data_IF_729871589089
#
_entry.id   IF_729871589089
#
_cell.length_a   1.000
_cell.length_b   1.000
_cell.length_c   1.000
_cell.angle_alpha   90.00
_cell.angle_beta   90.00
_cell.angle_gamma   90.00
#
_symmetry.space_group_name_H-M   'P 1'
#
loop_
_entity.id
_entity.type
_entity.pdbx_description
1 polymer ?
#
# COMPACT_ATOMS: atom_id res chain seq x y z
N UNK A 1 -37.09 -13.75 6.46
CA UNK A 1 -35.65 -13.79 5.53
C UNK A 1 -35.13 -13.02 5.81
N UNK A 2 -35.43 -11.70 6.43
CA UNK A 2 -34.49 -10.78 6.52
C UNK A 2 -33.44 -10.97 7.76
N UNK A 3 -34.07 -11.37 8.97
CA UNK A 3 -33.05 -11.82 10.08
C UNK A 3 -32.00 -12.67 9.63
N UNK A 4 -31.97 -14.12 9.01
CA UNK A 4 -31.53 -14.80 8.24
C UNK A 4 -30.41 -13.60 7.60
N UNK A 5 -30.63 -13.09 6.78
CA UNK A 5 -29.82 -12.39 5.58
C UNK A 5 -28.91 -11.32 6.18
N UNK A 6 -29.66 -11.13 7.87
CA UNK A 6 -28.90 -9.85 8.52
C UNK A 6 -27.69 -10.73 8.65
N UNK A 7 -28.25 -11.99 9.85
CA UNK A 7 -26.85 -12.95 10.47
C UNK A 7 -25.90 -13.56 9.42
N UNK A 8 -26.18 -13.85 8.21
CA UNK A 8 -25.19 -14.09 7.60
C UNK A 8 -24.51 -13.14 6.66
N UNK A 9 -24.80 -11.57 7.36
CA UNK A 9 -24.06 -10.38 6.94
C UNK A 9 -22.79 -9.97 7.96
N UNK A 10 -22.99 -10.57 8.95
CA UNK A 10 -21.72 -10.47 10.00
C UNK A 10 -20.59 -10.76 9.61
N UNK A 11 -20.46 -12.30 8.95
CA UNK A 11 -19.69 -13.25 9.42
C UNK A 11 -18.82 -12.57 7.91
N UNK A 12 -19.25 -11.99 7.37
CA UNK A 12 -18.49 -10.67 5.93
C UNK A 12 -18.39 -9.88 6.09
N UNK A 13 -18.92 -9.06 6.76
CA UNK A 13 -18.39 -7.01 6.84
C UNK A 13 -17.72 -7.36 8.34
N UNK A 14 -17.49 -7.86 9.56
CA UNK A 14 -16.74 -8.03 10.33
C UNK A 14 -14.99 -8.29 9.64
N UNK A 15 -14.97 -9.35 9.04
CA UNK A 15 -13.77 -9.64 8.02
C UNK A 15 -13.00 -8.45 7.78
N UNK A 16 -14.01 -7.98 6.66
CA UNK A 16 -13.97 -6.87 5.88
C UNK A 16 -13.45 -5.91 6.49
N UNK A 17 -13.78 -5.70 7.26
CA UNK A 17 -13.40 -4.28 8.01
C UNK A 17 -12.23 -4.32 8.93
N UNK A 18 -12.24 -5.22 9.22
CA UNK A 18 -10.55 -5.78 10.38
C UNK A 18 -9.97 -5.73 9.33
N UNK A 19 -9.39 -6.67 7.86
CA UNK A 19 -8.82 -6.52 6.97
C UNK A 19 -8.50 -5.10 6.67
N UNK A 20 -9.39 -4.32 6.74
CA UNK A 20 -9.61 -2.89 5.82
C UNK A 20 -8.53 -2.46 6.98
N UNK A 21 -8.78 -2.17 8.06
CA UNK A 21 -8.32 -1.62 9.22
C UNK A 21 -6.72 -1.77 9.35
N UNK A 22 -6.46 -3.30 9.46
CA UNK A 22 -4.97 -3.70 9.78
C UNK A 22 -4.66 -3.12 8.27
N UNK A 23 -4.62 -3.70 6.85
CA UNK A 23 -3.77 -3.04 5.93
C UNK A 23 -3.82 -1.54 6.29
N UNK A 24 -4.78 -0.67 5.94
CA UNK A 24 -4.41 1.05 6.43
C UNK A 24 -3.33 1.05 7.35
N UNK A 25 -3.34 0.33 8.93
CA UNK A 25 -2.97 0.76 10.06
C UNK A 25 -1.36 0.22 9.48
N UNK A 26 -1.01 -0.75 8.45
CA UNK A 26 0.24 -1.31 8.36
C UNK A 26 1.00 -0.58 7.29
N UNK A 27 0.19 -0.13 6.18
CA UNK A 27 0.52 1.42 5.10
C UNK A 27 1.39 1.99 5.35
N UNK A 28 0.66 2.67 7.36
CA UNK A 28 0.61 3.79 7.46
C UNK A 28 2.04 3.58 8.30
N UNK A 29 2.44 2.58 9.48
CA UNK A 29 3.29 2.29 9.72
C UNK A 29 4.77 1.85 8.92
N UNK A 30 4.60 1.21 7.85
CA UNK A 30 5.87 0.95 6.95
C UNK A 30 6.04 2.32 6.67
N UNK A 31 5.66 3.75 6.65
CA UNK A 31 6.48 4.71 6.23
C UNK A 31 6.24 4.99 4.62
N UNK A 32 5.52 3.94 3.92
CA UNK A 32 5.11 3.99 2.26
C UNK A 32 5.08 5.70 2.25
N UNK A 33 5.27 6.09 1.65
CA UNK A 33 4.89 7.24 1.04
C UNK A 33 3.81 6.86 -0.30
N UNK A 34 2.79 7.51 -0.11
CA UNK A 34 2.59 7.25 -1.51
C UNK A 34 2.72 7.72 -2.21
N UNK A 35 3.74 6.77 -3.36
CA UNK A 35 4.61 6.47 -4.35
C UNK A 35 3.06 7.03 -5.24
N UNK A 36 2.59 7.76 -5.99
CA UNK A 36 1.44 7.96 -6.75
C UNK A 36 -0.09 7.66 -6.44
N UNK A 37 -0.77 8.73 -7.25
CA UNK A 37 -2.11 8.79 -7.04
C UNK A 37 -3.05 7.61 -6.95
N UNK A 38 -2.56 6.00 -7.41
CA UNK A 38 -3.26 5.44 -6.78
C UNK A 38 -3.19 4.67 -5.22
N UNK A 39 -2.09 4.51 -4.56
CA UNK A 39 -2.22 4.88 -3.64
C UNK A 39 -3.03 5.54 -2.13
N UNK A 40 -3.16 6.81 -2.91
CA UNK A 40 -3.44 7.50 -1.82
C UNK A 40 -5.18 7.03 -1.48
N UNK A 41 -5.59 6.61 -2.37
CA UNK A 41 -7.14 6.47 -2.48
C UNK A 41 -8.28 7.56 -2.13
N UNK A 42 -9.24 7.63 -1.16
CA UNK A 42 -10.25 9.22 -1.15
C UNK A 42 -9.38 10.22 -0.35
N UNK A 43 -7.92 9.87 -0.03
CA UNK A 43 -7.77 10.83 0.82
C UNK A 43 -6.67 11.86 -0.16
N UNK A 44 -6.38 11.23 -1.37
CA UNK A 44 -6.20 12.25 -2.71
C UNK A 44 -6.94 13.83 -2.30
N UNK A 45 -8.12 13.65 -2.11
CA UNK A 45 -9.15 14.99 -1.53
C UNK A 45 -8.66 16.01 -0.48
N UNK A 46 -7.49 15.78 0.26
CA UNK A 46 -7.29 15.75 1.73
C UNK A 46 -5.61 16.34 1.06
N UNK A 47 -5.63 17.36 1.82
CA UNK A 47 -4.04 18.74 1.88
C UNK A 47 -3.05 17.08 2.90
N UNK A 48 -1.96 17.44 2.01
CA UNK A 48 -0.85 16.47 2.40
C UNK A 48 -0.63 15.98 3.89
N UNK A 49 -0.67 16.98 5.00
CA UNK A 49 -0.33 17.69 6.33
C UNK A 49 -1.88 15.92 6.88
N UNK A 50 -3.35 15.91 6.20
CA UNK A 50 -4.09 15.62 6.39
C UNK A 50 -4.75 14.14 6.13
N UNK A 51 -3.61 13.90 5.21
CA UNK A 51 -4.00 12.09 4.67
C UNK A 51 -3.52 11.09 5.30
N UNK A 52 -2.39 11.18 6.36
CA UNK A 52 -1.69 10.21 7.31
C UNK A 52 -3.20 10.41 8.40
N UNK A 53 -3.45 11.34 8.57
CA UNK A 53 -3.98 11.50 9.93
C UNK A 53 -5.35 11.13 9.82
N UNK A 54 -6.14 11.41 8.81
CA UNK A 54 -7.11 11.00 8.24
C UNK A 54 -7.79 9.05 7.54
N UNK A 55 -6.25 8.31 7.28
CA UNK A 55 -5.92 6.60 6.92
C UNK A 55 -6.35 6.23 8.52
N UNK A 56 -5.66 6.89 9.13
CA UNK A 56 -5.46 6.22 10.72
C UNK A 56 -7.26 6.54 11.52
N UNK A 57 -7.74 7.64 11.43
CA UNK A 57 -9.48 7.84 11.73
C UNK A 57 -10.31 6.74 10.97
N UNK A 58 -9.79 6.54 9.68
CA UNK A 58 -10.57 5.72 8.87
C UNK A 58 -10.48 4.11 9.63
N UNK A 59 -9.16 3.92 9.42
CA UNK A 59 -9.01 2.73 10.04
C UNK A 59 -9.73 2.38 11.32
N UNK A 60 -9.24 3.10 12.50
CA UNK A 60 -9.87 3.08 13.63
C UNK A 60 -11.54 2.67 13.36
N UNK A 61 -12.46 4.23 12.51
CA UNK A 61 -13.55 3.87 12.28
C UNK A 61 -14.45 1.93 12.28
N UNK A 62 -13.47 1.53 11.02
CA UNK A 62 -13.57 0.30 10.43
C UNK A 62 -13.63 -0.78 11.80
N UNK A 63 -12.22 -0.64 12.17
CA UNK A 63 -12.06 -1.70 14.15
C UNK A 63 -13.53 -1.41 14.74
N UNK A 64 -14.01 -0.11 15.03
CA UNK A 64 -14.46 0.13 15.77
C UNK A 64 -15.94 -0.78 15.49
N UNK A 65 -16.50 -0.19 13.82
CA UNK A 65 -17.41 -0.77 13.49
C UNK A 65 -17.64 -2.17 13.64
N UNK A 66 -16.28 -2.57 13.43
CA UNK A 66 -16.26 -4.82 13.19
C UNK A 66 -16.07 -5.20 14.52
N UNK A 67 -16.11 -4.08 15.93
CA UNK A 67 -16.17 -4.73 17.09
C UNK A 67 -17.57 -4.39 17.75
N UNK A 68 -18.23 -2.69 17.61
CA UNK A 68 -19.35 -2.81 17.87
C UNK A 68 -20.54 -2.80 17.29
N UNK A 69 -20.51 -3.42 16.06
CA UNK A 69 -21.36 -4.47 15.15
C UNK A 69 -21.80 -5.96 15.83
N UNK A 70 -21.07 -6.96 16.21
CA UNK A 70 -21.50 -8.07 16.45
C UNK A 70 -21.85 -8.00 18.10
N UNK A 71 -21.51 -7.18 19.14
CA UNK A 71 -21.31 -7.12 20.11
C UNK A 71 -22.61 -6.10 21.01
N UNK A 72 -22.59 -5.11 20.34
CA UNK A 72 -23.52 -3.99 20.97
C UNK A 72 -25.08 -4.02 20.06
N UNK A 73 -25.87 -4.26 20.60
CA UNK A 73 -27.25 -4.05 20.24
C UNK A 73 -27.75 -2.58 20.40
N UNK A 74 -27.18 -1.18 19.78
CA UNK A 74 -27.60 -0.23 19.94
C UNK A 74 -28.01 0.29 18.36
N UNK A 75 -28.86 1.06 17.86
CA UNK A 75 -28.86 2.11 16.61
C UNK A 75 -27.79 2.52 16.56
N UNK A 76 -27.01 3.38 17.11
CA UNK A 76 -26.02 4.41 17.00
C UNK A 76 -24.95 3.13 15.97
N UNK A 77 -24.10 2.17 16.41
CA UNK A 77 -23.32 1.80 15.51
C UNK A 77 -23.81 1.10 14.32
N UNK A 78 -25.04 0.82 14.14
CA UNK A 78 -25.85 0.07 12.75
C UNK A 78 -26.38 0.80 12.19
N UNK A 79 -27.01 2.06 12.43
CA UNK A 79 -27.35 3.54 11.86
C UNK A 79 -25.58 4.21 10.83
N UNK A 80 -24.65 3.98 11.76
CA UNK A 80 -23.42 4.71 11.56
C UNK A 80 -23.17 3.72 10.67
N UNK A 81 -22.48 2.27 10.71
CA UNK A 81 -21.77 1.65 9.87
C UNK A 81 -23.24 1.57 8.15
N UNK A 82 -24.47 2.00 8.27
CA UNK A 82 -24.63 2.40 7.00
C UNK A 82 -24.63 3.26 6.19
N UNK A 83 -24.05 4.51 7.46
CA UNK A 83 -24.54 6.00 6.79
C UNK A 83 -22.18 6.18 6.34
N UNK A 84 -21.63 4.94 7.15
CA UNK A 84 -20.69 5.05 6.88
C UNK A 84 -20.13 4.39 5.34
N UNK A 85 -20.88 3.31 5.10
CA UNK A 85 -20.90 2.71 3.74
C UNK A 85 -21.43 3.20 2.42
N UNK A 86 -22.58 4.25 2.93
CA UNK A 86 -22.54 5.02 1.89
C UNK A 86 -22.34 6.14 1.43
N UNK A 87 -21.91 7.33 2.37
CA UNK A 87 -20.64 8.05 2.10
C UNK A 87 -19.70 7.15 1.43
N UNK A 88 -19.05 6.24 1.74
CA UNK A 88 -17.85 5.69 0.99
C UNK A 88 -18.09 5.15 -0.41
N UNK A 89 -18.97 4.54 -0.92
CA UNK A 89 -20.03 4.59 -1.90
C UNK A 89 -19.91 5.76 -3.04
N UNK A 90 -20.56 7.15 -2.22
CA UNK A 90 -20.81 8.63 -2.99
C UNK A 90 -18.99 8.98 -3.30
N UNK A 91 -18.45 9.14 -2.19
CA UNK A 91 -16.96 9.27 -2.23
C UNK A 91 -16.25 8.07 -3.36
N UNK A 92 -16.45 7.08 -3.30
CA UNK A 92 -15.94 6.50 -4.85
C UNK A 92 -16.78 6.96 -6.08
N UNK A 93 -18.02 7.08 -6.42
CA UNK A 93 -18.58 7.56 -7.49
C UNK A 93 -17.91 9.00 -7.58
N UNK A 94 -18.11 9.87 -6.28
CA UNK A 94 -17.10 11.28 -6.85
C UNK A 94 -15.99 11.09 -6.99
N UNK A 95 -15.25 10.08 -6.72
CA UNK A 95 -13.59 9.46 -7.02
C UNK A 95 -13.54 9.22 -8.63
N UNK A 96 -14.31 8.70 -9.36
CA UNK A 96 -14.13 7.70 -10.24
C UNK A 96 -14.64 9.43 -11.40
N UNK A 97 -15.55 10.44 -11.04
CA UNK A 97 -15.99 11.07 -11.54
C UNK A 97 -14.12 12.21 -11.73
N UNK A 98 -13.96 12.46 -10.70
CA UNK A 98 -13.22 13.37 -10.40
C UNK A 98 -11.54 13.22 -10.54
N UNK A 99 -11.31 12.03 -10.13
CA UNK A 99 -9.51 11.46 -10.22
C UNK A 99 -9.91 9.87 -10.52
N UNK A 100 -10.30 9.57 -11.80
CA UNK A 100 -10.09 7.87 -12.18
C UNK A 100 -8.96 7.38 -11.53
N UNK A 101 -7.86 7.58 -11.56
CA UNK A 101 -6.52 6.90 -11.33
C UNK A 101 -6.55 6.53 -10.11
N UNK A 102 -7.24 7.52 -9.02
CA UNK A 102 -7.09 7.19 -7.54
C UNK A 102 -7.57 5.64 -7.10
N UNK A 103 -6.86 5.25 -5.76
CA UNK A 103 -7.48 3.70 -5.77
C UNK A 103 -8.84 3.74 -4.99
N UNK A 104 -9.12 2.68 -4.77
CA UNK A 104 -10.39 3.12 -3.69
C UNK A 104 -10.27 3.07 -2.18
N UNK A 105 -8.92 2.52 -1.58
CA UNK A 105 -8.83 2.59 -0.07
C UNK A 105 -9.12 1.85 0.70
N UNK A 106 -9.96 0.56 0.23
CA UNK A 106 -10.39 0.48 1.03
C UNK A 106 -9.59 -0.71 1.65
N UNK A 107 -8.66 -1.20 1.01
CA UNK A 107 -7.38 -2.26 1.43
C UNK A 107 -6.00 -1.48 2.21
N UNK A 108 -6.34 0.19 2.00
CA UNK A 108 -5.25 0.91 1.80
C UNK A 108 -3.87 0.77 0.09
N UNK A 109 -2.72 0.69 0.83
CA UNK A 109 -1.72 0.33 -0.59
C UNK A 109 -1.99 -0.75 -1.25
N UNK A 110 -2.30 -1.90 -0.65
CA UNK A 110 -2.89 -2.90 -1.55
C UNK A 110 -3.95 -2.59 -2.19
N UNK A 111 -4.68 -1.59 -2.63
CA UNK A 111 -5.68 -1.48 -3.93
C UNK A 111 -5.17 0.03 -4.32
N UNK A 112 -4.28 -0.43 -5.42
CA UNK A 112 -3.95 0.50 -5.86
C UNK A 112 -4.62 0.49 -7.30
N UNK A 113 -5.59 -0.13 -7.75
CA UNK A 113 -6.28 -0.01 -8.82
C UNK A 113 -6.95 0.95 -8.92
N UNK A 114 -7.42 1.77 -10.23
CA UNK A 114 -8.42 2.34 -10.15
C UNK A 114 -9.31 2.34 -9.91
N UNK A 115 -10.64 3.24 -9.06
CA UNK A 115 -11.83 3.19 -8.71
C UNK A 115 -12.20 2.71 -9.75
N UNK A 116 -13.10 1.48 -10.18
CA UNK A 116 -13.93 0.70 -11.02
C UNK A 116 -15.06 0.76 -10.78
N UNK A 117 -16.29 0.01 -11.73
CA UNK A 117 -17.54 -0.39 -11.33
C UNK A 117 -17.66 -1.27 -10.36
N UNK A 118 -16.77 -2.09 -10.09
CA UNK A 118 -16.67 -3.37 -8.99
C UNK A 118 -16.56 -2.79 -7.59
N UNK A 119 -15.75 -2.10 -7.47
CA UNK A 119 -15.11 -1.54 -6.32
C UNK A 119 -16.28 -0.76 -5.81
N UNK A 120 -17.00 0.14 -6.62
CA UNK A 120 -18.26 0.97 -6.07
C UNK A 120 -19.82 -0.54 -5.88
N UNK A 121 -19.77 -1.36 -6.55
CA UNK A 121 -20.25 -2.31 -6.17
C UNK A 121 -19.98 -3.00 -4.84
N UNK A 122 -18.90 -3.61 -4.66
CA UNK A 122 -18.28 -3.85 -3.32
C UNK A 122 -19.02 -2.42 -2.47
N UNK A 123 -18.76 -1.59 -2.19
CA UNK A 123 -19.47 -0.86 -1.45
C UNK A 123 -20.85 -0.63 -1.09
N UNK A 124 -21.61 -0.58 -2.15
CA UNK A 124 -22.90 -0.85 -2.30
C UNK A 124 -23.46 -2.09 -1.52
N UNK A 125 -22.96 -3.37 -2.17
CA UNK A 125 -23.07 -4.80 -1.16
C UNK A 125 -22.85 -4.09 0.14
N UNK A 126 -22.12 -4.12 0.36
CA UNK A 126 -21.42 -3.88 1.94
C UNK A 126 -22.41 -2.81 2.68
N UNK A 127 -23.09 -1.62 2.47
CA UNK A 127 -24.10 -0.99 2.51
C UNK A 127 -25.22 -1.75 2.48
N UNK A 128 -26.05 -2.39 1.79
CA UNK A 128 -26.88 -3.41 2.05
C UNK A 128 -27.01 -4.38 2.97
N UNK A 129 -25.94 -5.15 3.19
CA UNK A 129 -25.26 -5.77 4.36
C UNK A 129 -25.93 -5.11 5.25
N UNK A 130 -25.15 -3.67 5.70
CA UNK A 130 -24.92 -3.59 7.16
C UNK A 130 -26.80 -2.66 6.83
N UNK A 131 -27.15 -2.15 6.08
CA UNK A 131 -28.89 -1.76 5.82
C UNK A 131 -29.61 -3.06 6.62
N UNK A 132 -29.46 -4.24 6.06
CA UNK A 132 -29.67 -5.73 6.82
C UNK A 132 -29.97 -5.78 8.28
N UNK A 133 -28.39 -5.66 8.63
CA UNK A 133 -27.98 -5.52 9.97
C UNK A 133 -28.72 -4.26 10.57
N UNK A 134 -29.23 -3.16 10.50
CA UNK A 134 -29.81 -1.95 11.35
C UNK A 134 -31.53 -2.48 11.01
N UNK A 135 -31.54 -3.06 10.16
CA UNK A 135 -33.37 -3.17 10.25
C UNK A 135 -33.63 -4.71 10.88
N UNK A 136 -32.65 -5.56 11.37
CA UNK A 136 -32.52 -6.16 12.16
C UNK A 136 -32.12 -6.50 13.22
N UNK A 137 -32.33 -6.51 14.62
CA UNK A 137 -31.35 -6.63 15.49
C UNK A 137 -30.25 -7.71 15.75
N UNK A 138 -29.90 -8.20 15.22
CA UNK A 138 -28.95 -9.36 14.98
C UNK A 138 -27.08 -9.62 16.23
N UNK A 139 -26.91 -10.14 16.72
CA UNK A 139 -25.89 -9.98 16.91
C UNK A 139 -25.14 -11.35 17.14
N UNK A 140 -23.53 -11.16 17.50
CA UNK A 140 -22.88 -12.36 17.77
C UNK A 140 -23.48 -13.47 18.09
N UNK A 141 -24.38 -13.45 19.42
CA UNK A 141 -24.96 -14.41 19.99
C UNK A 141 -26.08 -15.27 19.30
N UNK A 142 -26.58 -14.45 18.63
CA UNK A 142 -27.52 -14.65 17.65
C UNK A 142 -26.80 -15.65 16.29
N UNK A 143 -25.91 -15.06 16.23
CA UNK A 143 -25.20 -15.68 15.22
C UNK A 143 -25.04 -17.35 15.47
N UNK A 144 -24.59 -17.30 16.98
CA UNK A 144 -24.32 -19.11 17.27
C UNK A 144 -25.51 -20.23 17.62
N UNK A 145 -26.42 -19.19 18.07
CA UNK A 145 -27.61 -19.78 18.26
C UNK A 145 -28.33 -20.07 16.98
N UNK A 146 -28.37 -19.03 15.57
CA UNK A 146 -28.73 -19.48 14.32
C UNK A 146 -28.33 -19.97 13.20
N UNK A 147 -27.10 -20.98 13.69
CA UNK A 147 -26.63 -21.81 12.76
C UNK A 147 -27.22 -22.58 11.87
N UNK A 148 -27.68 -22.37 11.22
CA UNK A 148 -27.95 -23.11 10.04
C UNK A 148 -27.79 -23.33 8.49
N UNK A 149 -27.23 -24.44 7.74
CA UNK A 149 -27.05 -24.44 6.44
C UNK A 149 -27.78 -23.34 5.07
N UNK A 150 -28.99 -22.61 5.54
CA UNK A 150 -29.57 -21.61 4.89
C UNK A 150 -28.56 -20.86 5.17
N UNK A 151 -28.09 -20.28 6.56
CA UNK A 151 -27.36 -19.58 6.78
C UNK A 151 -26.36 -19.15 6.41
N UNK A 152 -25.52 -20.42 6.25
CA UNK A 152 -24.41 -20.73 5.53
C UNK A 152 -23.89 -20.73 4.31
N UNK A 153 -25.15 -20.99 3.65
CA UNK A 153 -25.41 -20.62 2.12
C UNK A 153 -25.61 -19.33 1.86
N UNK A 154 -26.30 -18.53 2.55
CA UNK A 154 -26.46 -17.04 2.38
C UNK A 154 -24.95 -16.32 2.58
N UNK A 155 -24.43 -17.15 4.02
CA UNK A 155 -23.08 -16.29 4.43
C UNK A 155 -22.25 -16.14 2.88
N UNK A 156 -22.26 -17.61 2.16
CA UNK A 156 -20.99 -18.41 1.23
C UNK A 156 -21.41 -17.01 0.10
N UNK A 157 -22.28 -17.17 -0.25
CA UNK A 157 -23.11 -16.22 -1.14
C UNK A 157 -22.48 -14.54 -1.59
N UNK A 158 -22.97 -14.39 -0.12
CA UNK A 158 -22.77 -12.65 0.42
C UNK A 158 -20.81 -12.85 -0.04
N UNK A 159 -20.16 -13.78 1.02
CA UNK A 159 -19.01 -13.29 0.56
C UNK A 159 -18.17 -13.64 -1.16
N UNK A 160 -18.81 -14.75 -1.49
CA UNK A 160 -18.28 -14.73 -2.83
C UNK A 160 -18.63 -13.62 -4.03
N UNK A 161 -20.11 -13.21 -3.54
CA UNK A 161 -20.08 -11.80 -3.83
C UNK A 161 -19.38 -10.79 -4.12
N UNK A 162 -18.94 -10.15 -2.71
CA UNK A 162 -18.20 -9.49 -2.08
C UNK A 162 -16.64 -9.94 -3.09
N UNK A 163 -16.15 -11.03 -2.81
CA UNK A 163 -14.81 -11.45 -3.66
C UNK A 163 -15.12 -11.35 -5.07
N UNK A 164 -16.05 -11.55 -6.02
CA UNK A 164 -16.10 -11.15 -7.40
C UNK A 164 -16.25 -9.47 -7.89
N UNK A 165 -16.36 -8.63 -6.76
CA UNK A 165 -16.60 -7.56 -7.04
C UNK A 165 -15.00 -6.76 -5.89
N UNK A 166 -14.56 -7.33 -5.88
CA UNK A 166 -13.03 -7.20 -5.57
C UNK A 166 -12.30 -7.48 -6.56
N UNK A 167 -11.74 -5.84 -7.00
CA UNK A 167 -10.95 -5.94 -7.97
C UNK A 167 -9.52 -6.23 -7.51
N UNK A 168 -8.87 -6.17 -6.24
CA UNK A 168 -7.93 -6.31 -5.57
C UNK A 168 -7.03 -7.80 -5.80
N UNK A 169 -8.06 -9.12 -5.98
CA UNK A 169 -7.75 -10.14 -5.96
C UNK A 169 -7.24 -10.35 -7.29
N UNK A 170 -7.53 -10.07 -8.65
CA UNK A 170 -6.91 -10.04 -9.82
C UNK A 170 -5.46 -9.40 -9.52
N UNK A 171 -5.21 -8.49 -8.67
CA UNK A 171 -3.93 -7.73 -8.58
C UNK A 171 -2.92 -8.37 -7.74
N UNK A 172 -3.56 -9.17 -6.37
CA UNK A 172 -2.52 -10.16 -5.49
C UNK A 172 -2.61 -11.40 -6.37
N UNK A 173 -3.72 -11.73 -7.19
CA UNK A 173 -2.85 -13.10 -7.89
C UNK A 173 -1.99 -12.62 -8.78
N UNK A 174 -1.75 -11.73 -9.47
CA UNK A 174 -0.95 -10.94 -10.67
C UNK A 174 0.66 -11.08 -9.96
N UNK A 175 0.71 -10.25 -8.68
CA UNK A 175 1.58 -9.95 -7.91
C UNK A 175 2.14 -11.22 -7.62
N UNK A 176 1.70 -12.08 -7.00
CA UNK A 176 1.77 -13.27 -6.06
C UNK A 176 2.27 -14.41 -7.87
N UNK A 177 1.44 -14.11 -8.74
CA UNK A 177 2.17 -15.12 -10.21
C UNK A 177 3.04 -14.46 -11.01
N UNK A 178 3.50 -12.93 -11.02
CA UNK A 178 4.53 -12.35 -11.69
C UNK A 178 4.93 -11.56 -10.48
N UNK A 179 6.81 -11.73 -10.09
CA UNK A 179 7.48 -11.00 -9.51
C UNK A 179 7.21 -9.73 -9.96
N UNK A 180 6.82 -8.57 -9.61
CA UNK A 180 6.96 -7.04 -10.09
C UNK A 180 8.32 -6.73 -10.57
N UNK A 181 8.91 -6.27 -11.41
CA UNK A 181 10.32 -5.99 -11.65
C UNK A 181 11.06 -4.76 -11.11
N UNK A 182 11.85 -4.92 -10.64
CA UNK A 182 12.78 -4.44 -9.65
C UNK A 182 12.58 -3.06 -10.37
N UNK A 183 12.31 -2.26 -11.75
CA UNK A 183 11.94 -0.59 -11.60
C UNK A 183 10.62 -0.45 -10.84
N UNK A 184 9.41 -1.50 -11.02
CA UNK A 184 8.23 -1.20 -10.33
C UNK A 184 8.25 -1.53 -8.81
N UNK A 185 9.32 -1.53 -8.32
CA UNK A 185 8.94 -2.24 -6.78
C UNK A 185 9.55 -0.59 -5.75
N UNK A 186 8.82 -0.78 -4.81
CA UNK A 186 9.48 0.08 -3.87
C UNK A 186 10.53 -0.47 -2.82
N UNK A 187 11.48 0.63 -3.07
CA UNK A 187 12.70 0.16 -1.85
C UNK A 187 13.13 1.04 -0.78
N UNK A 188 13.15 1.12 -0.11
CA UNK A 188 13.49 1.84 1.16
C UNK A 188 14.78 2.56 0.91
N UNK A 189 15.26 3.36 0.93
CA UNK A 189 16.42 3.99 0.89
C UNK A 189 17.59 3.67 1.92
N UNK A 190 17.25 3.51 3.28
CA UNK A 190 17.82 2.68 4.13
C UNK A 190 18.25 1.39 3.75
N UNK A 191 17.52 0.41 3.50
CA UNK A 191 18.30 -0.68 2.53
C UNK A 191 19.13 -0.52 1.71
N UNK A 192 18.59 0.20 0.58
CA UNK A 192 20.29 0.73 -0.17
C UNK A 192 21.32 1.27 0.27
N UNK A 193 21.24 1.62 1.98
CA UNK A 193 22.23 2.74 2.08
C UNK A 193 23.09 1.93 3.28
N UNK A 194 22.14 0.88 3.97
CA UNK A 194 22.81 -0.23 5.12
C UNK A 194 23.56 -1.39 3.87
N UNK A 195 22.95 -1.47 2.57
CA UNK A 195 24.26 -2.51 1.76
C UNK A 195 25.11 -1.77 1.07
N UNK A 196 25.38 -0.34 0.85
CA UNK A 196 26.28 0.33 0.64
C UNK A 196 27.35 -0.25 1.47
N UNK A 197 26.73 0.27 2.88
CA UNK A 197 27.54 0.47 3.91
C UNK A 197 28.40 -0.53 4.54
N UNK A 198 27.62 -1.71 4.12
CA UNK A 198 28.08 -2.97 4.20
C UNK A 198 28.53 -3.68 3.06
N UNK A 199 29.28 -2.92 1.58
CA UNK A 199 29.71 -3.06 0.85
C UNK A 199 31.12 -3.30 0.73
N UNK A 200 31.98 -3.88 -0.09
CA UNK A 200 33.58 -3.78 -0.33
C UNK A 200 34.01 -2.73 -0.87
N UNK A 201 33.04 -1.99 -2.02
CA UNK A 201 33.20 -0.53 -2.51
C UNK A 201 33.51 0.67 -1.33
N UNK A 202 32.30 0.23 -0.85
CA UNK A 202 31.99 1.66 0.56
C UNK A 202 33.67 1.48 1.37
N UNK A 203 33.64 -0.07 2.08
CA UNK A 203 35.19 -0.10 2.39
C UNK A 203 36.04 0.65 2.08
N UNK A 204 36.43 0.31 0.65
CA UNK A 204 37.74 0.68 -0.09
C UNK A 204 37.37 2.01 -0.44
N UNK A 205 36.70 2.88 -0.58
CA UNK A 205 36.31 4.52 -1.23
C UNK A 205 36.11 5.29 0.06
N UNK A 206 35.89 4.68 1.33
CA UNK A 206 35.02 5.97 2.63
C UNK A 206 36.35 6.63 2.73
N UNK A 207 37.94 6.51 3.07
CA UNK A 207 38.39 7.27 3.33
C UNK A 207 38.55 8.22 2.29
N UNK A 208 37.98 8.37 0.80
CA UNK A 208 38.47 9.75 0.38
C UNK A 208 37.12 10.97 0.38
N UNK A 209 36.17 9.63 1.37
CA UNK A 209 35.16 11.16 1.72
C UNK A 209 34.75 11.93 2.32
N UNK A 210 34.59 13.33 2.29
CA UNK A 210 34.60 14.74 3.37
C UNK A 210 33.51 14.31 4.87
N UNK A 211 32.32 13.69 3.78
CA UNK A 211 30.94 13.59 4.63
C UNK A 211 30.47 12.09 4.53
N UNK A 212 30.12 11.30 5.87
CA UNK A 212 29.16 10.44 5.61
C UNK A 212 27.74 10.39 5.38
N UNK A 213 27.32 11.67 4.57
CA UNK A 213 26.30 11.86 4.41
C UNK A 213 26.02 12.14 3.06
N UNK A 214 25.04 11.37 2.04
CA UNK A 214 25.48 11.91 0.74
C UNK A 214 25.03 13.56 0.25
N UNK A 215 25.44 13.86 -0.43
CA UNK A 215 24.96 15.50 -1.16
C UNK A 215 23.64 15.10 -2.10
N UNK A 216 23.80 13.94 -2.72
CA UNK A 216 22.57 13.70 -3.30
C UNK A 216 22.50 12.14 -3.47
N UNK A 217 20.95 12.06 -3.53
CA UNK A 217 20.47 10.11 -3.98
C UNK A 217 19.31 10.36 -5.07
N UNK A 218 19.59 9.55 -6.04
CA UNK A 218 18.32 9.41 -7.45
C UNK A 218 18.10 7.82 -7.44
N UNK A 219 17.43 7.15 -8.11
CA UNK A 219 17.13 6.14 -8.62
C UNK A 219 17.34 5.92 -9.60
N UNK A 220 17.58 5.46 -10.37
CA UNK A 220 17.41 5.12 -12.34
C UNK A 220 16.98 3.75 -12.57
N UNK A 221 15.69 3.43 -12.62
CA UNK A 221 15.18 1.68 -13.18
C UNK A 221 15.46 1.02 -11.64
N UNK A 222 16.41 -0.34 -11.83
CA UNK A 222 16.61 -1.00 -10.37
C UNK A 222 18.13 -0.47 -10.04
N UNK A 223 18.74 1.18 -9.74
CA UNK A 223 19.72 1.11 -9.32
C UNK A 223 19.30 2.27 -8.58
N UNK A 224 19.99 2.45 -7.58
CA UNK A 224 19.87 3.84 -6.37
C UNK A 224 21.02 3.98 -7.03
N UNK A 225 21.42 5.48 -6.50
CA UNK A 225 22.98 6.16 -6.74
C UNK A 225 22.81 7.10 -5.23
N UNK A 226 23.97 7.58 -5.01
CA UNK A 226 24.37 7.88 -3.74
C UNK A 226 25.78 9.03 -4.01
N UNK A 227 26.00 10.12 -4.15
CA UNK A 227 27.00 10.79 -4.94
C UNK A 227 27.20 11.45 -3.03
N UNK A 228 28.46 11.42 -2.73
CA UNK A 228 29.35 12.04 -1.71
C UNK A 228 30.33 12.71 -2.27
N UNK A 229 30.89 13.66 -1.83
CA UNK A 229 31.70 14.90 -1.65
C UNK A 229 33.12 14.07 -1.18
N UNK A 230 34.08 13.70 -2.03
CA UNK A 230 35.41 13.13 -1.83
C UNK A 230 36.80 14.30 -1.79
N UNK A 231 37.88 13.81 -1.14
CA UNK A 231 39.00 14.27 -1.68
C UNK A 231 40.05 13.01 -1.92
N UNK A 232 40.71 13.25 -3.61
CA UNK A 232 41.84 12.17 -3.61
C UNK A 232 43.25 12.30 -2.67
N UNK A 233 44.12 11.34 -2.53
CA UNK A 233 45.48 11.73 -2.51
C UNK A 233 46.14 13.03 -2.19
N UNK A 234 45.91 13.04 -3.44
CA UNK A 234 46.51 14.78 -3.86
C UNK A 234 45.93 15.59 -3.20
N UNK A 235 44.90 15.81 -2.50
CA UNK A 235 44.07 16.87 -1.84
C UNK A 235 42.39 17.33 -3.08
N UNK A 236 42.82 16.64 -4.39
CA UNK A 236 41.92 17.12 -5.46
C UNK A 236 40.35 16.65 -4.80
N UNK A 237 39.40 18.12 -5.49
CA UNK A 237 38.14 17.51 -5.23
C UNK A 237 37.38 16.27 -6.05
N UNK A 238 36.65 15.31 -5.80
CA UNK A 238 36.45 14.41 -6.86
C UNK A 238 34.96 14.08 -5.77
N UNK A 239 34.02 13.49 -6.92
CA UNK A 239 32.64 12.86 -6.49
C UNK A 239 32.72 11.72 -6.37
N UNK A 240 32.28 11.14 -5.26
CA UNK A 240 32.45 9.85 -4.97
C UNK A 240 31.04 9.02 -5.19
N UNK A 241 30.74 8.55 -7.00
CA UNK A 241 29.30 8.04 -6.78
C UNK A 241 29.04 6.38 -6.78
N UNK A 242 28.29 5.93 -5.61
CA UNK A 242 28.42 5.22 -5.53
C UNK A 242 26.51 3.90 -6.15
N UNK A 243 26.68 3.06 -7.37
CA UNK A 243 25.43 2.83 -7.81
C UNK A 243 24.89 1.45 -6.79
N UNK A 244 23.75 1.33 -6.41
CA UNK A 244 23.33 0.05 -5.45
C UNK A 244 22.45 -0.63 -6.39
N UNK A 245 22.39 -1.82 -6.32
CA UNK A 245 21.57 -2.89 -7.04
C UNK A 245 20.15 -2.79 -6.38
N UNK A 246 19.11 -2.70 -7.04
CA UNK A 246 17.72 -3.09 -5.97
C UNK A 246 17.36 -4.70 -5.91
N UNK A 247 17.80 -5.31 -6.50
CA UNK A 247 18.03 -7.05 -6.68
C UNK A 247 18.55 -7.27 -6.06
N UNK A 248 18.61 -8.67 -6.10
CA UNK A 248 19.47 -9.77 -5.78
C UNK A 248 19.97 -9.76 -4.12
N UNK A 249 19.53 -8.71 -3.53
CA UNK A 249 19.22 -9.23 -1.38
C UNK A 249 20.24 -9.04 -1.20
N UNK A 250 21.35 -9.52 -0.38
CA UNK A 250 22.66 -9.29 0.45
C UNK A 250 23.59 -9.58 -0.90
N UNK A 251 23.46 -10.17 -1.94
CA UNK A 251 24.58 -10.40 -3.38
C UNK A 251 24.50 -9.10 -4.27
N UNK A 252 23.64 -8.17 -4.02
CA UNK A 252 23.41 -7.20 -5.14
C UNK A 252 24.39 -6.56 -5.41
N UNK A 253 24.99 -6.12 -6.51
CA UNK A 253 26.04 -5.48 -6.59
C UNK A 253 26.10 -4.42 -6.34
N UNK A 254 26.56 -3.68 -6.03
CA UNK A 254 27.48 -2.10 -5.49
C UNK A 254 28.73 -1.77 -6.42
N UNK A 255 28.57 -1.06 -6.94
CA UNK A 255 29.65 -0.40 -7.85
C UNK A 255 29.93 1.33 -7.66
N UNK A 256 30.89 1.45 -7.62
CA UNK A 256 31.53 2.78 -7.52
C UNK A 256 32.56 3.65 -8.58
N UNK A 257 32.64 5.00 -8.44
CA UNK A 257 32.88 5.59 -9.88
C UNK A 257 33.55 6.37 -8.92
N UNK A 258 34.89 7.42 -9.45
CA UNK A 258 34.91 8.58 -8.93
C UNK A 258 35.05 9.52 -10.06
N UNK A 259 34.52 11.14 -9.89
CA UNK A 259 33.87 11.73 -11.29
C UNK A 259 34.87 13.01 -10.72
N UNK A 260 35.59 13.68 -11.41
CA UNK A 260 36.33 14.76 -11.60
C UNK A 260 35.41 16.35 -11.48
N UNK A 261 35.75 17.27 -11.20
CA UNK A 261 34.85 18.56 -10.72
C UNK A 261 34.04 18.92 -12.45
N UNK A 262 34.90 18.47 -13.54
CA UNK A 262 34.76 18.42 -14.72
C UNK A 262 33.54 17.67 -15.23
N UNK A 263 33.55 16.69 -14.09
CA UNK A 263 32.66 15.45 -14.79
C UNK A 263 32.92 14.54 -15.18
N UNK A 264 34.25 14.56 -15.35
CA UNK A 264 34.88 13.36 -15.99
C UNK A 264 35.23 12.24 -15.13
N UNK A 265 34.99 11.14 -15.60
CA UNK A 265 35.59 9.46 -14.30
C UNK A 265 37.00 9.54 -14.55
N UNK A 266 37.65 9.53 -13.33
CA UNK A 266 38.76 9.70 -13.50
C UNK A 266 38.93 7.97 -13.21
N UNK A 267 38.26 6.87 -13.76
CA UNK A 267 38.24 5.70 -13.64
C UNK A 267 37.89 5.60 -15.52
N UNK A 268 38.74 4.38 -15.68
CA UNK A 268 38.26 3.92 -16.97
C UNK A 268 36.78 3.08 -17.16
N UNK A 269 35.94 3.67 -17.27
CA UNK A 269 34.62 2.68 -17.45
C UNK A 269 34.86 1.63 -18.39
N UNK A 270 34.28 0.68 -18.24
CA UNK A 270 34.31 -0.62 -18.89
C UNK A 270 33.49 -0.04 -20.18
N UNK A 271 33.90 -0.47 -21.41
CA UNK A 271 33.52 0.00 -22.14
C UNK A 271 31.95 -0.34 -22.52
N UNK A 272 30.93 0.19 -22.25
CA UNK A 272 29.42 0.56 -22.65
C UNK A 272 29.15 -0.93 -23.51
N UNK A 273 28.51 -2.01 -22.69
CA UNK A 273 28.37 -2.69 -23.83
C UNK A 273 26.72 -2.12 -24.17
N UNK A 274 26.52 -2.31 -26.11
CA UNK A 274 26.00 -1.70 -26.72
C UNK A 274 24.57 -2.36 -26.60
N UNK A 275 23.55 -1.56 -26.18
CA UNK A 275 22.71 -1.91 -26.30
C UNK A 275 21.58 -2.24 -27.62
N UNK A 276 21.93 -3.08 -28.29
CA UNK A 276 20.87 -3.53 -29.21
C UNK A 276 19.38 -3.38 -29.07
N UNK A 277 19.32 -2.14 -29.85
CA UNK A 277 17.86 -1.60 -30.24
C UNK A 277 16.65 -2.70 -30.77
#
# INVERSE_FOLDING_TARGET
MTTTIALASLPVIVPVLVLGAVLKLAAVRRGAEPEGLGGLGPTVLLPERLRRPAIVLCALVEFAYAVALPLWDHPLPRWGAVVFFTLATYVLVDLKRRRPEAGCGCFGEVSRKPVGLRSIGRAMTLGLMTLAVALSPVTAADLVAGLSWTMLGWTVAAAALVLLLSPEIDEMIARMRYRAPCELREAPVEDALSRLTASAEWRERRPLLVSTTPVDTWRELCWRFFVYEGRTADGDAVDVVFAVHLDGGRHAPVRSALVAADGTSLESLPESIPVSA
#
